data_IF_135088519186
#
_entry.id   IF_135088519186
#
_cell.length_a   1.000
_cell.length_b   1.000
_cell.length_c   1.000
_cell.angle_alpha   90.00
_cell.angle_beta   90.00
_cell.angle_gamma   90.00
#
_symmetry.space_group_name_H-M   'P 1'
#
loop_
_entity.id
_entity.type
_entity.pdbx_description
1 polymer ?
#
# COMPACT_ATOMS: atom_id res chain seq x y z
N UNK A 1 -16.07 -20.46 5.19
CA UNK A 1 -15.45 -18.85 4.96
C UNK A 1 -15.56 -18.54 3.86
N UNK A 2 -15.65 -17.27 3.10
CA UNK A 2 -16.64 -16.05 2.45
C UNK A 2 -15.88 -16.73 1.04
N UNK A 3 -16.36 -16.54 -0.16
CA UNK A 3 -16.54 -16.32 -1.28
C UNK A 3 -15.64 -14.93 -1.35
N UNK A 4 -15.53 -13.46 -0.58
CA UNK A 4 -15.15 -12.12 -0.77
C UNK A 4 -13.45 -12.98 -0.28
N UNK A 5 -13.72 -13.54 1.27
CA UNK A 5 -12.11 -13.60 1.57
C UNK A 5 -11.25 -14.14 0.68
N UNK A 6 -11.44 -14.90 -0.12
CA UNK A 6 -10.83 -16.00 -1.31
C UNK A 6 -10.56 -14.94 -2.50
N UNK A 7 -11.50 -13.76 -2.94
CA UNK A 7 -10.80 -13.07 -3.76
C UNK A 7 -10.00 -12.02 -3.55
N UNK A 8 -9.44 -11.70 -2.25
CA UNK A 8 -8.40 -10.49 -1.78
C UNK A 8 -7.06 -11.70 -1.90
N UNK A 9 -7.37 -12.50 -1.40
CA UNK A 9 -6.23 -13.34 -0.90
C UNK A 9 -5.04 -13.64 -2.03
N UNK A 10 -5.48 -13.72 -3.40
CA UNK A 10 -4.93 -14.17 -4.31
C UNK A 10 -4.05 -12.71 -4.77
N UNK A 11 -4.49 -11.33 -4.29
CA UNK A 11 -3.97 -10.43 -4.93
C UNK A 11 -2.43 -10.02 -3.72
N UNK A 12 -2.92 -10.59 -2.63
CA UNK A 12 -1.53 -10.39 -1.60
C UNK A 12 -0.61 -11.74 -1.54
N UNK A 13 -0.69 -12.80 -2.12
CA UNK A 13 -0.13 -13.63 -2.02
C UNK A 13 0.97 -13.49 -2.69
N UNK A 14 2.09 -13.93 -1.98
CA UNK A 14 3.52 -13.63 -2.49
C UNK A 14 4.19 -12.41 -2.78
N UNK A 15 3.41 -11.32 -2.25
CA UNK A 15 3.74 -9.87 -2.65
C UNK A 15 4.39 -9.74 -1.67
N UNK A 16 5.34 -8.92 -1.65
CA UNK A 16 6.40 -7.84 -1.38
C UNK A 16 5.92 -6.60 -0.86
N UNK A 17 5.27 -6.41 0.11
CA UNK A 17 4.92 -4.73 0.35
C UNK A 17 5.99 -3.72 1.29
N UNK A 18 6.51 -2.74 0.72
CA UNK A 18 7.19 -1.50 1.65
C UNK A 18 6.06 -1.05 2.07
N UNK A 19 6.44 -0.78 3.35
CA UNK A 19 5.54 0.31 4.13
C UNK A 19 6.60 1.14 4.28
N UNK A 20 5.97 2.52 4.03
CA UNK A 20 6.88 3.43 4.56
C UNK A 20 6.10 4.66 5.46
N UNK A 21 6.66 4.82 6.53
CA UNK A 21 6.00 5.68 7.77
C UNK A 21 7.13 6.96 8.90
N UNK A 22 6.67 8.01 9.01
CA UNK A 22 7.39 8.46 10.56
C UNK A 22 6.88 8.23 11.43
N UNK A 23 5.96 7.13 11.84
CA UNK A 23 5.21 7.36 12.93
C UNK A 23 5.10 5.91 13.77
N UNK A 24 3.25 6.22 13.82
CA UNK A 24 2.52 5.19 14.13
C UNK A 24 1.44 5.16 13.04
N UNK A 25 1.42 4.39 12.00
CA UNK A 25 1.16 3.81 10.37
C UNK A 25 0.47 3.06 10.58
N UNK A 26 1.23 1.72 10.70
CA UNK A 26 1.36 0.15 10.52
C UNK A 26 0.46 -0.19 11.61
N UNK A 27 -0.50 -0.26 11.65
CA UNK A 27 -1.51 -1.40 13.22
C UNK A 27 -0.67 -2.48 13.07
N UNK A 28 -0.67 -3.14 14.29
CA UNK A 28 -0.23 -4.83 14.30
C UNK A 28 -1.80 -5.53 14.11
N UNK A 29 -2.78 -5.05 13.83
CA UNK A 29 -3.73 -5.54 13.25
C UNK A 29 -3.81 -5.78 11.69
N UNK A 30 -3.52 -4.48 11.29
CA UNK A 30 -3.22 -4.50 9.52
C UNK A 30 -2.29 -5.31 8.91
N UNK A 31 -1.07 -5.39 10.03
CA UNK A 31 -0.36 -6.11 9.58
C UNK A 31 -0.36 -7.77 10.23
N UNK A 32 -0.91 -8.35 10.88
CA UNK A 32 -1.49 -9.47 10.75
C UNK A 32 -2.13 -10.06 9.78
N UNK A 33 -2.89 -8.79 9.37
CA UNK A 33 -4.14 -8.97 8.40
C UNK A 33 -3.64 -9.43 6.71
N UNK A 34 -2.48 -8.80 6.41
CA UNK A 34 -1.72 -8.46 4.97
C UNK A 34 -0.78 -9.93 5.18
N UNK A 35 -0.24 -10.47 6.04
CA UNK A 35 1.09 -11.74 6.59
C UNK A 35 -0.14 -12.55 6.42
N UNK A 36 -1.44 -12.98 7.18
CA UNK A 36 -2.80 -13.85 6.93
C UNK A 36 -3.15 -14.09 5.55
N UNK A 37 -2.90 -13.02 4.42
CA UNK A 37 -3.19 -12.94 3.09
C UNK A 37 -2.13 -13.22 2.24
N UNK A 38 -0.80 -13.64 2.48
CA UNK A 38 0.34 -14.23 2.29
C UNK A 38 1.64 -13.35 1.87
N UNK A 39 0.61 -11.86 1.99
CA UNK A 39 1.92 -10.32 2.00
C UNK A 39 3.20 -10.63 2.66
N UNK A 40 4.52 -10.81 2.20
CA UNK A 40 5.54 -9.64 3.26
C UNK A 40 5.50 -8.66 3.18
N UNK A 41 5.79 -7.92 4.27
CA UNK A 41 5.67 -6.25 4.63
C UNK A 41 7.50 -6.71 4.82
N UNK A 42 7.63 -5.19 3.62
CA UNK A 42 9.24 -4.73 4.44
C UNK A 42 8.72 -3.16 4.99
N UNK A 43 9.70 -3.40 6.13
CA UNK A 43 9.33 -2.39 7.16
C UNK A 43 8.84 -2.58 7.88
N UNK A 44 8.25 -1.15 8.79
CA UNK A 44 8.28 0.15 8.35
C UNK A 44 9.45 0.41 8.22
N UNK A 45 9.54 1.63 6.87
CA UNK A 45 10.71 2.52 7.04
C UNK A 45 10.46 3.87 7.05
N UNK A 46 11.38 4.53 7.66
CA UNK A 46 11.22 5.65 8.44
C UNK A 46 12.31 7.15 8.07
N UNK A 47 12.87 6.75 7.23
CA UNK A 47 14.10 7.16 6.07
C UNK A 47 13.91 7.09 4.29
N UNK A 48 13.68 8.33 4.23
CA UNK A 48 13.97 8.24 2.35
C UNK A 48 14.81 7.47 1.80
N UNK A 49 16.02 7.41 2.64
CA UNK A 49 17.28 6.33 2.05
C UNK A 49 16.93 5.17 2.14
N UNK A 50 16.34 4.34 3.12
CA UNK A 50 16.08 3.33 3.36
C UNK A 50 14.77 2.68 2.59
N UNK A 51 13.72 3.39 2.61
CA UNK A 51 13.26 3.35 1.80
C UNK A 51 13.48 3.09 -0.07
N UNK A 52 14.31 3.95 -0.42
CA UNK A 52 14.61 4.04 -1.60
C UNK A 52 15.63 3.12 -1.81
N UNK A 53 16.98 2.85 -0.94
CA UNK A 53 17.30 0.96 -1.03
C UNK A 53 16.61 -0.08 -1.37
N UNK A 54 15.64 -0.13 -0.40
CA UNK A 54 14.90 -1.07 -0.99
C UNK A 54 14.32 -1.01 -2.26
N UNK A 55 13.74 0.10 -2.65
CA UNK A 55 12.61 0.22 -3.92
C UNK A 55 14.28 -0.04 -4.94
N UNK A 56 14.94 0.21 -4.55
CA UNK A 56 16.31 -0.31 -6.16
C UNK A 56 17.11 -1.58 -5.95
N UNK A 57 16.46 -2.21 -4.57
CA UNK A 57 16.84 -3.59 -4.36
C UNK A 57 15.91 -4.68 -5.38
N UNK A 58 14.94 -4.05 -6.10
CA UNK A 58 14.02 -4.72 -6.46
C UNK A 58 13.17 -6.08 -6.32
N UNK A 59 13.02 -5.56 -4.69
CA UNK A 59 12.82 -6.78 -4.16
C UNK A 59 11.36 -6.36 -3.67
N UNK A 60 10.37 -5.48 -4.05
CA UNK A 60 9.36 -4.55 -3.76
C UNK A 60 8.32 -5.00 -5.06
N UNK A 61 7.28 -5.56 -5.02
CA UNK A 61 6.21 -5.35 -5.55
C UNK A 61 4.54 -3.97 -5.35
N UNK A 62 4.93 -3.62 -4.61
CA UNK A 62 4.29 -2.33 -4.06
C UNK A 62 4.58 -1.76 -2.80
N UNK A 63 4.26 -0.48 -3.09
CA UNK A 63 4.22 0.05 -1.68
C UNK A 63 2.94 1.20 -1.07
N UNK A 64 3.16 1.27 0.13
CA UNK A 64 2.21 1.70 0.91
C UNK A 64 2.63 3.21 1.87
N UNK A 65 2.73 4.22 1.32
CA UNK A 65 2.45 5.46 1.77
C UNK A 65 1.96 6.03 3.01
N UNK A 66 2.38 6.46 3.96
CA UNK A 66 1.72 6.98 4.89
C UNK A 66 1.19 8.47 4.19
N UNK A 67 -0.10 9.26 4.57
CA UNK A 67 -0.57 10.05 3.79
C UNK A 67 -0.08 11.44 4.51
N UNK A 68 0.18 11.47 5.70
CA UNK A 68 0.76 12.61 6.41
C UNK A 68 2.52 12.53 6.49
N UNK A 69 3.39 11.85 5.61
CA UNK A 69 4.60 12.19 5.37
C UNK A 69 4.92 13.16 4.73
N UNK A 70 6.15 13.82 5.21
CA UNK A 70 6.52 15.23 4.92
C UNK A 70 6.66 15.58 3.35
N UNK A 71 6.80 16.45 2.39
CA UNK A 71 6.59 16.90 0.70
C UNK A 71 8.75 16.21 0.70
N UNK A 72 9.47 17.20 1.53
CA UNK A 72 10.59 16.59 1.18
C UNK A 72 11.80 15.24 1.72
N UNK A 73 10.19 14.25 2.31
CA UNK A 73 10.92 12.82 2.63
C UNK A 73 9.65 11.93 1.75
N UNK A 74 8.99 12.38 0.82
CA UNK A 74 7.98 11.17 0.15
C UNK A 74 8.00 11.75 -1.44
N UNK A 75 8.67 12.95 -1.84
CA UNK A 75 8.55 13.41 -3.13
C UNK A 75 9.93 12.26 -3.72
N UNK A 76 11.17 12.00 -3.71
CA UNK A 76 12.00 11.38 -3.80
C UNK A 76 12.15 9.59 -4.20
N UNK A 77 10.48 9.26 -3.06
CA UNK A 77 10.41 8.18 -3.25
C UNK A 77 9.59 7.82 -4.82
N UNK A 78 8.56 8.67 -4.08
CA UNK A 78 7.63 8.96 -5.43
C UNK A 78 7.77 9.14 -6.55
N UNK A 79 8.63 10.11 -6.91
CA UNK A 79 9.92 10.48 -8.45
C UNK A 79 10.42 8.74 -8.83
N UNK A 80 10.94 7.97 -7.92
CA UNK A 80 11.93 6.90 -7.86
C UNK A 80 10.68 5.63 -8.03
N UNK A 81 9.57 5.41 -7.89
CA UNK A 81 8.40 4.32 -8.01
C UNK A 81 7.74 4.75 -9.13
N UNK A 82 7.35 6.10 -9.85
CA UNK A 82 6.76 6.27 -11.08
C UNK A 82 7.91 6.25 -11.92
N UNK A 83 9.27 6.46 -12.13
CA UNK A 83 10.11 5.98 -13.14
C UNK A 83 10.45 4.48 -13.22
N UNK A 84 10.22 3.61 -11.66
CA UNK A 84 9.97 1.89 -11.96
C UNK A 84 8.88 1.64 -12.50
N UNK A 85 7.97 2.30 -12.31
CA UNK A 85 6.39 1.91 -12.56
C UNK A 85 6.03 1.07 -11.96
N UNK A 86 6.60 0.70 -10.32
CA UNK A 86 6.19 0.54 -9.19
C UNK A 86 5.04 0.79 -8.20
N UNK A 87 3.63 -0.26 -8.73
CA UNK A 87 2.82 0.55 -8.34
C UNK A 87 2.62 0.77 -6.71
N UNK A 88 1.98 1.93 -6.67
CA UNK A 88 1.92 2.69 -4.93
C UNK A 88 0.54 3.01 -4.59
N UNK A 89 0.18 3.51 -3.45
CA UNK A 89 -0.65 4.62 -3.09
C UNK A 89 -0.34 4.94 -1.68
N UNK A 90 -1.22 6.39 -1.30
CA UNK A 90 -1.05 6.60 -0.23
C UNK A 90 -2.14 6.33 0.53
N UNK A 91 -2.02 6.34 2.09
CA UNK A 91 -3.23 5.95 3.19
C UNK A 91 -2.72 6.20 3.97
N UNK A 92 -4.19 5.75 4.94
CA UNK A 92 -4.29 6.55 6.67
C UNK A 92 -4.02 5.69 7.22
N UNK A 93 -3.73 5.55 8.61
CA UNK A 93 -3.43 4.01 9.24
C UNK A 93 -4.19 3.40 10.06
N UNK A 94 -5.12 4.32 10.29
CA UNK A 94 -6.28 4.00 11.21
C UNK A 94 -7.43 4.72 10.52
N UNK A 95 -8.95 4.46 10.98
CA UNK A 95 -10.29 5.10 10.64
C UNK A 95 -10.02 6.44 12.16
N UNK A 96 -9.50 7.57 11.74
CA UNK A 96 -9.50 8.54 12.34
C UNK A 96 -11.15 8.62 12.99
N UNK A 97 -11.10 8.93 14.46
CA UNK A 97 -12.03 8.86 14.97
C UNK A 97 -13.62 9.77 14.13
N UNK A 98 -13.39 10.70 12.87
CA UNK A 98 -14.03 10.99 12.13
C UNK A 98 -13.25 11.02 10.80
N UNK A 99 -13.44 10.07 10.15
CA UNK A 99 -13.29 10.05 8.70
C UNK A 99 -14.32 11.43 7.81
N UNK A 100 -13.40 12.45 7.42
CA UNK A 100 -13.88 13.71 6.58
C UNK A 100 -15.01 13.33 5.53
N UNK A 101 -16.21 13.97 6.15
CA UNK A 101 -17.54 12.71 4.94
C UNK A 101 -17.05 13.34 3.56
N UNK A 102 -16.77 12.02 2.71
CA UNK A 102 -16.64 12.44 1.55
C UNK A 102 -15.03 11.50 1.23
N UNK A 103 -13.99 11.54 2.23
CA UNK A 103 -12.70 10.91 2.08
C UNK A 103 -13.15 9.32 0.82
N UNK A 104 -12.40 9.60 -0.08
CA UNK A 104 -12.26 8.28 -1.38
C UNK A 104 -10.81 7.99 -1.15
N UNK A 105 -9.94 8.46 -0.45
CA UNK A 105 -8.73 7.66 -0.36
C UNK A 105 -8.79 6.14 0.14
N UNK A 106 -7.69 5.58 0.74
CA UNK A 106 -6.79 3.89 1.50
C UNK A 106 -6.76 4.37 2.81
N UNK A 107 -7.25 2.96 3.46
CA UNK A 107 -7.46 3.24 4.88
C UNK A 107 -6.19 1.37 5.46
N UNK A 108 -5.13 1.81 6.01
CA UNK A 108 -4.32 1.19 6.33
C UNK A 108 -4.99 0.41 7.27
N UNK A 109 -6.19 -0.96 7.71
CA UNK A 109 -6.72 -1.37 8.68
C UNK A 109 -6.67 -2.73 8.52
N UNK A 110 -7.87 -3.33 9.59
CA UNK A 110 -7.79 -5.00 9.38
C UNK A 110 -8.94 -5.45 8.64
N UNK A 111 -9.88 -4.33 8.31
CA UNK A 111 -11.23 -4.36 7.51
C UNK A 111 -11.07 -5.04 6.40
N UNK A 112 -11.86 -6.27 5.74
CA UNK A 112 -11.23 -6.68 4.72
C UNK A 112 -11.88 -5.89 3.68
N UNK A 113 -12.83 -5.06 3.73
CA UNK A 113 -13.13 -3.94 2.32
C UNK A 113 -12.23 -2.83 2.22
N UNK A 114 -11.57 -2.43 3.16
CA UNK A 114 -10.67 -1.29 3.00
C UNK A 114 -8.86 -2.07 2.20
N UNK A 115 -9.01 -3.37 3.10
CA UNK A 115 -7.90 -4.35 2.63
C UNK A 115 -8.22 -4.95 1.04
N UNK A 116 -9.27 -4.97 0.21
CA UNK A 116 -9.87 -5.67 -0.70
C UNK A 116 -9.49 -4.15 -1.52
N UNK A 117 -9.76 -2.85 -0.98
CA UNK A 117 -9.90 -1.63 -1.63
C UNK A 117 -8.23 -1.28 -2.28
N UNK A 118 -7.32 -1.75 -1.15
CA UNK A 118 -5.89 -1.22 -1.58
C UNK A 118 -5.48 -2.19 -2.25
N UNK A 119 -5.73 -3.62 -2.49
CA UNK A 119 -5.52 -5.05 -2.95
C UNK A 119 -5.64 -4.43 -4.47
N UNK A 120 -7.17 -4.02 -4.71
CA UNK A 120 -7.52 -3.42 -6.46
C UNK A 120 -7.04 -2.57 -6.87
N UNK A 121 -6.66 -1.51 -5.69
CA UNK A 121 -5.65 -0.43 -6.50
C UNK A 121 -4.21 -0.75 -6.82
N UNK A 122 -3.58 -1.71 -5.64
CA UNK A 122 -2.52 -1.80 -5.91
C UNK A 122 -1.82 -2.88 -7.39
N UNK A 123 -2.92 -3.85 -7.32
CA UNK A 123 -2.68 -4.92 -8.27
C UNK A 123 -4.26 -5.86 -9.14
N UNK A 124 -4.97 -4.99 -8.89
CA UNK A 124 -6.45 -5.24 -9.88
C UNK A 124 -5.28 -4.64 -11.23
N UNK A 125 -5.89 -5.54 -12.47
CA UNK A 125 -5.94 -5.26 -14.29
C UNK A 125 -6.35 -3.78 -13.94
N UNK A 126 -5.26 -3.05 -14.32
CA UNK A 126 -5.90 -1.98 -14.93
C UNK A 126 -5.94 -1.57 -16.62
N UNK A 127 -7.64 -1.85 -16.62
CA UNK A 127 -8.50 -1.93 -18.02
C UNK A 127 -7.51 -0.57 -18.85
N UNK A 128 -6.62 -1.58 -20.07
CA UNK A 128 -5.62 -1.05 -20.71
C UNK A 128 -6.11 0.08 -21.42
N UNK A 129 -5.52 1.03 -21.43
CA UNK A 129 -5.89 2.16 -22.29
C UNK A 129 -6.68 1.81 -23.60
N UNK A 130 -7.63 2.01 -23.15
CA UNK A 130 -8.74 1.49 -24.35
C UNK A 130 -8.90 3.22 -25.18
N UNK A 131 -8.26 3.71 -26.04
CA UNK A 131 -8.23 5.13 -26.44
C UNK A 131 -7.19 4.90 -27.27
N UNK A 132 -7.12 3.69 -28.74
CA UNK A 132 -7.73 4.77 -29.96
C UNK A 132 -6.36 5.17 -31.01
N UNK A 133 -6.73 4.23 -32.13
CA UNK A 133 -5.51 4.95 -33.17
C UNK A 133 -6.20 6.53 -33.42
#
# INVERSE_FOLDING_TARGET
>A
MNDATMTYRQMFSGKRLLIVEDGYFLSEEARQKLQELGATLLGPVSTAEDALELIKGKNVDAVILDLHLDAGFVFPIVETLQRLKLPYLFAIGHEPPIVPAGFTGFILCDKAAEIEHIGKALFGRRKRDLYLV
#
